data_IF_123983828149
#
_entry.id   IF_123983828149
#
_cell.length_a   1.000
_cell.length_b   1.000
_cell.length_c   1.000
_cell.angle_alpha   90.00
_cell.angle_beta   90.00
_cell.angle_gamma   90.00
#
_symmetry.space_group_name_H-M   'P 1'
#
loop_
_entity.id
_entity.type
_entity.pdbx_description
1 polymer ?
#
# COMPACT_ATOMS: atom_id res chain seq x y z
N UNK A 1 1.91 -12.29 -35.23
CA UNK A 1 2.65 -11.05 -34.27
C UNK A 1 1.95 -9.77 -33.10
N UNK A 2 0.78 -9.69 -33.64
CA UNK A 2 0.23 -8.38 -32.73
C UNK A 2 -0.13 -8.70 -30.95
N UNK A 3 0.04 -10.01 -30.88
CA UNK A 3 -0.70 -10.39 -29.52
C UNK A 3 0.97 -10.55 -28.96
N UNK A 4 1.61 -10.82 -29.35
CA UNK A 4 3.06 -11.19 -28.51
C UNK A 4 3.64 -9.84 -28.79
N UNK A 5 3.41 -8.78 -28.99
CA UNK A 5 4.12 -7.39 -28.96
C UNK A 5 2.90 -7.15 -27.80
N UNK A 6 1.71 -7.09 -27.93
CA UNK A 6 0.94 -6.18 -26.76
C UNK A 6 1.31 -7.07 -25.35
N UNK A 7 1.76 -8.49 -25.67
CA UNK A 7 1.72 -9.51 -23.96
C UNK A 7 3.45 -8.47 -23.51
N UNK A 8 4.06 -8.16 -24.14
CA UNK A 8 5.45 -7.90 -24.11
C UNK A 8 5.29 -6.35 -23.22
N UNK A 9 4.55 -5.28 -23.68
CA UNK A 9 4.37 -4.26 -23.02
C UNK A 9 3.39 -4.47 -21.89
N UNK A 10 2.35 -4.87 -22.03
CA UNK A 10 1.79 -5.27 -20.89
C UNK A 10 2.65 -5.59 -19.30
N UNK A 11 3.69 -6.66 -19.81
CA UNK A 11 4.71 -6.94 -18.96
C UNK A 11 5.50 -5.62 -18.48
N UNK A 12 5.76 -4.82 -19.30
CA UNK A 12 6.76 -3.49 -18.90
C UNK A 12 6.20 -2.79 -18.31
N UNK A 13 4.57 -2.83 -18.33
CA UNK A 13 4.03 -1.40 -17.73
C UNK A 13 3.95 -2.24 -16.50
N UNK A 14 3.16 -3.51 -16.16
CA UNK A 14 3.81 -4.42 -14.78
C UNK A 14 4.87 -4.42 -14.06
N UNK A 15 5.86 -4.02 -15.09
CA UNK A 15 7.06 -4.06 -14.26
C UNK A 15 7.66 -2.68 -13.69
N UNK A 16 7.19 -1.82 -14.39
CA UNK A 16 6.94 -0.22 -13.66
C UNK A 16 5.61 0.14 -12.88
N UNK A 17 4.93 -0.32 -12.67
CA UNK A 17 3.81 0.33 -11.61
C UNK A 17 3.46 -1.09 -10.61
N UNK A 18 3.44 -2.69 -10.92
CA UNK A 18 3.23 -3.02 -9.36
C UNK A 18 4.37 -3.34 -9.20
N UNK A 19 4.53 -2.81 -7.99
CA UNK A 19 6.03 -2.60 -6.96
C UNK A 19 5.23 -2.97 -5.28
N UNK A 20 4.32 -2.64 -4.87
CA UNK A 20 4.28 -2.60 -3.65
C UNK A 20 3.38 -4.24 -3.20
N UNK A 21 2.35 -5.12 -4.24
CA UNK A 21 1.76 -6.18 -3.71
C UNK A 21 3.34 -7.32 -4.43
N UNK A 22 3.92 -8.10 -3.97
CA UNK A 22 4.65 -8.85 -4.56
C UNK A 22 5.07 -10.28 -4.19
N UNK A 23 5.70 -11.32 -5.01
CA UNK A 23 5.14 -12.87 -4.25
C UNK A 23 5.88 -12.93 -3.30
N UNK A 24 5.40 -13.74 -2.29
CA UNK A 24 6.43 -14.15 -0.82
C UNK A 24 7.35 -15.44 -0.97
N UNK A 25 8.31 -15.06 -1.03
CA UNK A 25 9.48 -16.20 -1.62
C UNK A 25 9.19 -17.40 -0.89
N UNK A 26 8.39 -17.88 -0.05
CA UNK A 26 8.29 -19.25 0.52
C UNK A 26 7.03 -19.69 0.69
N UNK A 27 6.26 -18.84 0.25
CA UNK A 27 4.88 -18.95 0.57
C UNK A 27 3.82 -19.31 -0.68
N UNK A 28 3.61 -20.55 -1.10
CA UNK A 28 3.00 -20.56 -2.78
C UNK A 28 1.61 -19.63 -2.90
N UNK A 29 1.32 -19.20 -3.80
CA UNK A 29 0.20 -18.47 -4.17
C UNK A 29 0.10 -17.12 -3.45
N UNK A 30 1.00 -16.95 -2.03
CA UNK A 30 1.08 -15.69 -0.88
C UNK A 30 1.69 -14.35 -1.73
N UNK A 31 1.24 -13.29 -1.48
CA UNK A 31 1.99 -11.80 -1.52
C UNK A 31 2.22 -11.63 -0.55
N UNK A 32 2.91 -10.53 -0.70
CA UNK A 32 3.69 -9.71 0.68
C UNK A 32 3.63 -8.33 0.45
N UNK A 33 3.68 -7.37 1.21
CA UNK A 33 3.89 -5.62 1.24
C UNK A 33 4.90 -5.51 2.09
N UNK A 34 5.97 -4.93 1.25
CA UNK A 34 6.84 -4.54 2.50
C UNK A 34 6.69 -3.32 3.07
N UNK A 35 7.22 -2.81 4.43
CA UNK A 35 7.18 -0.95 4.91
C UNK A 35 9.07 -1.06 4.90
N UNK A 36 8.78 -0.12 4.06
CA UNK A 36 9.96 0.83 4.28
C UNK A 36 10.42 1.16 5.36
N UNK A 37 11.35 0.64 6.51
CA UNK A 37 11.88 1.23 7.66
C UNK A 37 13.13 1.51 7.27
N UNK A 38 13.90 2.79 8.01
CA UNK A 38 15.04 3.11 8.16
C UNK A 38 16.26 2.39 9.29
N UNK A 39 15.54 1.50 10.21
CA UNK A 39 16.52 0.99 10.96
C UNK A 39 15.21 0.10 12.09
N UNK A 40 15.46 -0.64 12.98
CA UNK A 40 14.79 -1.41 14.12
C UNK A 40 14.06 -0.68 14.88
N UNK A 41 14.51 0.77 15.52
CA UNK A 41 14.15 1.76 16.19
C UNK A 41 13.05 2.29 15.20
N UNK A 42 13.00 2.90 14.57
CA UNK A 42 11.53 3.33 13.33
C UNK A 42 10.97 2.23 13.60
N UNK A 43 11.23 1.21 13.01
CA UNK A 43 10.15 -0.24 12.77
C UNK A 43 9.51 -0.32 14.59
N UNK A 44 10.13 -0.60 15.27
CA UNK A 44 9.38 0.19 16.87
C UNK A 44 8.52 1.30 16.92
N UNK A 45 8.88 2.15 16.70
CA UNK A 45 7.92 3.18 16.67
C UNK A 45 6.90 3.27 15.83
N UNK A 46 7.14 2.42 14.43
CA UNK A 46 5.83 2.41 13.52
C UNK A 46 4.77 1.64 14.56
N UNK A 47 5.28 0.55 15.14
CA UNK A 47 4.45 -0.51 15.73
C UNK A 47 3.75 0.09 16.75
N UNK A 48 4.42 1.06 17.94
CA UNK A 48 3.99 1.29 18.96
C UNK A 48 2.59 2.54 18.10
N UNK A 49 3.22 3.41 17.51
CA UNK A 49 1.74 4.51 16.87
C UNK A 49 0.85 3.33 16.47
N UNK A 50 0.86 2.39 15.73
CA UNK A 50 -0.39 1.61 15.01
C UNK A 50 -0.96 1.10 16.77
N UNK A 51 -0.21 0.43 17.95
CA UNK A 51 -1.08 -0.18 18.85
C UNK A 51 -1.93 1.59 19.39
N UNK A 52 -0.95 2.27 20.09
CA UNK A 52 -1.56 3.61 20.24
C UNK A 52 -3.29 4.17 19.88
N UNK A 53 -2.90 3.97 18.47
CA UNK A 53 -4.13 4.63 17.58
C UNK A 53 -5.54 3.45 17.60
N UNK A 54 -4.57 2.32 17.84
CA UNK A 54 -5.93 1.35 18.05
C UNK A 54 -6.43 1.10 19.58
N UNK A 55 -6.00 1.53 20.43
CA UNK A 55 -6.27 1.64 21.66
C UNK A 55 -6.85 2.95 21.85
N UNK A 56 -6.42 3.95 20.91
CA UNK A 56 -7.59 4.96 21.26
C UNK A 56 -8.93 4.73 20.46
N UNK A 57 -9.10 3.75 19.44
CA UNK A 57 -10.40 3.50 18.64
C UNK A 57 -10.95 2.63 19.96
N UNK A 58 -10.41 1.50 20.32
CA UNK A 58 -11.48 0.78 21.57
C UNK A 58 -11.63 1.49 22.49
N UNK A 59 -11.17 2.33 23.04
CA UNK A 59 -11.73 3.13 24.36
C UNK A 59 -12.31 3.91 23.92
N UNK A 60 -13.31 4.61 23.21
CA UNK A 60 -13.48 5.68 22.43
C UNK A 60 -12.55 7.07 21.88
N UNK A 61 -13.09 7.96 21.30
CA UNK A 61 -12.38 9.40 21.81
C UNK A 61 -12.86 10.37 22.90
N UNK A 62 -12.84 9.41 23.98
CA UNK A 62 -12.68 9.71 25.24
C UNK A 62 -11.56 10.22 25.58
N UNK A 63 -11.13 10.62 26.21
CA UNK A 63 -9.29 11.58 26.52
C UNK A 63 -9.23 11.06 28.00
N UNK A 64 -9.87 9.73 28.56
CA UNK A 64 -10.09 9.42 29.73
C UNK A 64 -10.16 7.55 30.05
N UNK A 65 -9.38 7.04 29.54
CA UNK A 65 -9.23 5.59 30.31
C UNK A 65 -8.49 5.63 31.01
N UNK A 66 -7.56 4.98 32.34
CA UNK A 66 -6.87 4.72 33.23
C UNK A 66 -5.71 5.04 32.77
N UNK A 67 -5.20 4.72 31.79
CA UNK A 67 -4.07 5.56 31.01
C UNK A 67 -3.88 6.13 29.76
N UNK A 68 -4.51 7.57 29.60
CA UNK A 68 -4.32 8.41 28.68
C UNK A 68 -2.97 8.42 27.71
N UNK A 69 -3.45 8.29 26.71
CA UNK A 69 -2.07 8.00 25.54
C UNK A 69 -1.62 9.59 25.16
N UNK A 70 0.26 9.66 25.72
CA UNK A 70 0.66 10.92 25.37
C UNK A 70 0.46 11.14 23.93
N UNK A 71 0.61 12.47 23.70
CA UNK A 71 0.45 13.05 22.01
C UNK A 71 -0.45 12.16 20.62
N UNK A 72 -1.62 11.51 21.08
CA UNK A 72 -2.74 11.03 20.51
C UNK A 72 -2.34 11.45 18.56
N UNK A 73 -2.70 12.75 18.52
CA UNK A 73 -2.37 13.22 17.29
C UNK A 73 -1.33 12.58 16.39
N UNK A 74 -0.27 12.95 17.41
CA UNK A 74 0.86 12.20 16.59
C UNK A 74 1.13 11.24 16.16
N UNK A 75 0.43 10.30 17.19
CA UNK A 75 0.62 8.75 16.56
C UNK A 75 -0.31 8.47 15.60
N UNK A 76 -1.74 9.28 15.80
CA UNK A 76 -2.64 9.43 14.14
C UNK A 76 -1.84 9.51 13.05
N UNK A 77 -1.33 10.64 13.26
CA UNK A 77 -0.79 11.20 11.92
C UNK A 77 0.54 10.52 10.99
N UNK A 78 1.16 9.90 12.33
CA UNK A 78 2.03 9.14 11.76
C UNK A 78 1.36 7.22 11.11
N UNK A 79 0.49 6.89 11.97
CA UNK A 79 -0.22 6.00 11.10
C UNK A 79 -0.95 6.47 9.48
N UNK A 80 -1.41 7.32 9.46
CA UNK A 80 -1.68 7.80 8.32
C UNK A 80 -0.86 8.45 7.29
N UNK A 81 -0.02 8.80 7.28
CA UNK A 81 1.34 8.73 6.08
C UNK A 81 2.08 7.30 6.62
N UNK A 82 2.39 6.45 7.67
CA UNK A 82 2.31 5.08 6.52
C UNK A 82 1.06 4.51 5.87
N UNK A 83 -0.28 4.60 6.28
CA UNK A 83 -1.50 4.05 5.27
C UNK A 83 -1.36 5.08 4.15
N UNK A 84 -0.76 6.43 3.58
CA UNK A 84 -0.67 6.47 2.78
C UNK A 84 0.94 5.74 1.79
N UNK A 85 1.72 5.62 2.47
CA UNK A 85 2.92 4.75 1.95
C UNK A 85 2.44 3.29 1.16
N UNK A 86 1.34 2.61 1.80
CA UNK A 86 0.87 1.45 1.22
C UNK A 86 -0.18 1.74 0.24
N UNK A 87 -0.61 3.07 0.03
CA UNK A 87 -1.40 3.20 -1.19
C UNK A 87 -1.07 2.68 -2.56
N UNK A 88 -1.48 2.00 -3.16
CA UNK A 88 -0.91 1.25 -4.18
C UNK A 88 -1.30 2.51 -5.58
N UNK A 89 -0.49 4.04 -5.44
CA UNK A 89 -1.27 4.67 -6.63
C UNK A 89 -0.49 4.60 -7.95
N UNK A 90 0.48 3.82 -7.82
CA UNK A 90 1.06 3.63 -9.04
C UNK A 90 0.33 2.25 -9.80
N UNK A 91 -0.18 1.69 -8.93
CA UNK A 91 -0.98 0.21 -9.36
C UNK A 91 -1.90 0.54 -10.14
N UNK A 92 -2.59 1.62 -9.17
CA UNK A 92 -3.91 2.30 -9.92
C UNK A 92 -3.86 2.75 -11.06
N UNK A 93 -2.84 3.64 -11.74
CA UNK A 93 -2.65 4.11 -13.41
C UNK A 93 -2.37 3.14 -13.92
N UNK A 94 -1.52 2.18 -13.03
CA UNK A 94 -1.35 1.24 -14.37
C UNK A 94 -2.82 0.26 -14.60
N UNK A 95 -3.74 0.45 -13.71
CA UNK A 95 -4.93 -0.30 -14.07
C UNK A 95 -5.54 0.56 -15.07
N UNK A 96 -5.34 2.15 -14.88
CA UNK A 96 -5.86 3.12 -16.10
C UNK A 96 -5.45 2.73 -17.14
N UNK A 97 -4.36 3.18 -17.56
CA UNK A 97 -3.42 2.60 -18.80
C UNK A 97 -3.92 1.31 -19.41
N UNK A 98 -4.24 0.63 -18.84
CA UNK A 98 -4.77 -0.84 -18.87
C UNK A 98 -5.47 -0.67 -19.80
N UNK A 99 -7.13 0.16 -19.35
CA UNK A 99 -8.33 0.20 -19.48
C UNK A 99 -8.02 1.14 -20.88
N UNK A 100 -7.05 2.37 -20.86
CA UNK A 100 -7.08 2.93 -22.50
C UNK A 100 -6.37 1.91 -23.09
N UNK A 101 -5.50 1.15 -23.02
CA UNK A 101 -4.87 0.83 -23.98
C UNK A 101 -6.34 -0.40 -24.75
N UNK A 102 -6.90 -0.94 -24.01
CA UNK A 102 -7.99 -2.03 -23.84
C UNK A 102 -9.02 -0.95 -24.93
N UNK A 103 -9.67 -0.26 -24.49
CA UNK A 103 -10.73 0.68 -25.04
C UNK A 103 -10.36 1.15 -26.44
N UNK A 104 -9.13 1.60 -26.97
CA UNK A 104 -8.79 2.09 -27.94
C UNK A 104 -8.40 0.99 -29.09
N UNK A 105 -9.02 -0.16 -28.43
CA UNK A 105 -9.13 -1.48 -29.81
C UNK A 105 -10.05 -1.79 -30.17
N UNK A 106 -11.14 -1.36 -29.25
CA UNK A 106 -12.53 -1.61 -29.64
C UNK A 106 -13.33 -0.64 -30.84
N UNK A 107 -12.20 0.61 -30.57
CA UNK A 107 -12.58 1.62 -31.86
C UNK A 107 -12.00 1.91 -33.24
N UNK A 108 -10.94 0.63 -33.28
CA UNK A 108 -10.44 0.23 -34.64
C UNK A 108 -10.85 -0.96 -35.73
N UNK A 109 -11.82 -1.69 -34.80
CA UNK A 109 -12.67 -2.57 -35.85
C UNK A 109 -13.89 -2.24 -35.93
#
# INVERSE_FOLDING_TARGET
>A
MKKKKIFKRLKRVGEDHLRKLTPHPHLRNHQQICFPVQNHLHLMFLIEDLIKVSVMALNGIERGGDRPLKEPERGISEVLKHALDLLPLEEAEFIDKITEILNQQETKD
#
